data_IF_572911993004
#
_entry.id   IF_572911993004
#
_cell.length_a   1.000
_cell.length_b   1.000
_cell.length_c   1.000
_cell.angle_alpha   90.00
_cell.angle_beta   90.00
_cell.angle_gamma   90.00
#
_symmetry.space_group_name_H-M   'P 1'
#
loop_
_entity.id
_entity.type
_entity.pdbx_description
1 polymer ?
#
# COMPACT_ATOMS: atom_id res chain seq x y z
N UNK A 1 -30.57 43.22 8.51
CA UNK A 1 -29.99 42.34 9.29
C UNK A 1 -29.51 41.51 7.78
N UNK A 2 -27.50 41.70 7.77
CA UNK A 2 -27.03 40.55 6.98
C UNK A 2 -26.66 39.57 8.39
N UNK A 3 -27.05 38.30 8.05
CA UNK A 3 -26.49 37.20 8.95
C UNK A 3 -24.92 37.00 8.09
N UNK A 4 -23.75 37.48 8.67
CA UNK A 4 -22.43 36.54 8.01
C UNK A 4 -22.32 35.00 8.90
N UNK A 5 -22.38 34.19 8.24
CA UNK A 5 -22.13 32.77 9.07
C UNK A 5 -20.28 32.94 8.79
N UNK A 6 -19.72 33.00 9.96
CA UNK A 6 -18.19 32.24 9.74
C UNK A 6 -17.62 30.99 9.50
N UNK A 7 -19.07 30.24 9.15
CA UNK A 7 -18.59 28.66 9.17
C UNK A 7 -17.27 27.99 8.00
N UNK A 8 -17.52 29.21 7.04
CA UNK A 8 -16.62 28.29 5.74
C UNK A 8 -15.11 28.34 6.33
N UNK A 9 -14.51 29.48 7.21
CA UNK A 9 -13.09 29.57 7.42
C UNK A 9 -12.43 28.61 8.69
N UNK A 10 -13.44 27.92 8.76
CA UNK A 10 -12.90 26.96 10.04
C UNK A 10 -12.27 25.70 9.85
N UNK A 11 -13.76 25.04 8.83
CA UNK A 11 -13.01 23.68 8.27
C UNK A 11 -11.72 23.50 7.24
N UNK A 12 -11.28 24.86 6.92
CA UNK A 12 -10.18 24.62 6.10
C UNK A 12 -9.13 25.20 6.97
N UNK A 13 -9.30 25.38 7.76
CA UNK A 13 -8.39 25.57 9.45
C UNK A 13 -7.95 23.95 9.23
N UNK A 14 -8.91 23.40 10.04
CA UNK A 14 -8.77 21.78 10.37
C UNK A 14 -8.55 21.39 9.42
N UNK A 15 -8.75 21.07 7.99
CA UNK A 15 -8.28 20.15 7.07
C UNK A 15 -6.64 20.31 7.32
N UNK A 16 -6.22 21.89 7.12
CA UNK A 16 -4.55 22.48 7.25
C UNK A 16 -3.90 21.68 8.58
N UNK A 17 -4.71 21.45 9.15
CA UNK A 17 -4.05 21.46 10.76
C UNK A 17 -3.95 19.27 10.45
N UNK A 18 -4.66 18.70 10.33
CA UNK A 18 -4.43 17.57 10.19
C UNK A 18 -3.52 16.94 8.65
N UNK A 19 -3.01 17.46 8.33
CA UNK A 19 -1.80 17.32 7.06
C UNK A 19 -0.83 17.83 7.93
N UNK A 20 -0.78 18.61 8.38
CA UNK A 20 0.42 18.85 8.95
C UNK A 20 1.17 18.31 10.35
N UNK A 21 0.41 17.21 10.78
CA UNK A 21 0.27 16.47 12.18
C UNK A 21 1.12 14.96 11.94
N UNK A 22 1.14 14.71 10.90
CA UNK A 22 1.96 13.42 10.82
C UNK A 22 0.07 12.40 11.15
N UNK A 23 -1.04 12.73 10.76
CA UNK A 23 -2.08 12.46 10.75
C UNK A 23 -2.54 11.58 9.45
N UNK A 24 -2.55 10.29 9.23
CA UNK A 24 -2.90 9.57 8.23
C UNK A 24 -4.46 9.23 7.99
N UNK A 25 -5.10 9.71 7.29
CA UNK A 25 -6.85 9.60 7.23
C UNK A 25 -7.00 8.70 6.15
N UNK A 26 -7.22 7.58 6.59
CA UNK A 26 -8.30 6.53 5.41
C UNK A 26 -9.76 6.70 5.15
N UNK A 27 -9.97 6.70 4.07
CA UNK A 27 -10.80 7.49 3.30
C UNK A 27 -11.23 6.88 1.87
N UNK A 28 -12.19 6.36 1.21
CA UNK A 28 -12.53 5.68 -0.02
C UNK A 28 -13.73 6.55 -0.38
N UNK A 29 -14.21 7.57 0.27
CA UNK A 29 -15.42 8.34 0.07
C UNK A 29 -14.99 9.04 -1.73
N UNK A 30 -16.44 8.04 -2.44
CA UNK A 30 -17.36 8.00 -3.84
C UNK A 30 -15.98 7.17 -4.85
N UNK A 31 -15.60 6.78 -3.91
CA UNK A 31 -15.12 5.69 -4.48
C UNK A 31 -15.79 3.88 -3.94
N UNK A 32 -16.01 3.90 -3.08
CA UNK A 32 -16.68 2.75 -2.21
C UNK A 32 -17.31 1.87 -3.13
N UNK A 33 -18.37 2.21 -3.73
CA UNK A 33 -19.33 1.65 -4.28
C UNK A 33 -18.97 0.29 -4.60
N UNK A 34 -20.54 -0.13 -3.62
CA UNK A 34 -20.57 -1.34 -3.68
C UNK A 34 -21.12 -2.01 -5.46
N UNK A 35 -21.18 -3.93 -4.91
CA UNK A 35 -21.43 -4.01 -6.12
C UNK A 35 -23.35 -4.42 -6.53
N UNK A 36 -24.00 -4.35 -5.28
CA UNK A 36 -25.55 -3.52 -5.49
C UNK A 36 -25.87 -2.31 -6.38
N UNK A 37 -24.86 -1.52 -6.14
CA UNK A 37 -25.23 -0.21 -6.79
C UNK A 37 -24.62 -0.22 -8.43
N UNK A 38 -23.23 -0.86 -8.30
CA UNK A 38 -22.38 -1.15 -9.35
C UNK A 38 -21.76 -2.14 -9.70
N UNK A 39 -22.66 -3.35 -10.19
CA UNK A 39 -22.19 -4.38 -10.72
C UNK A 39 -20.77 -4.66 -11.28
N UNK A 40 -19.90 -5.10 -10.96
CA UNK A 40 -18.45 -5.35 -12.42
C UNK A 40 -18.91 -5.93 -13.33
N UNK A 41 -18.52 -5.06 -14.55
CA UNK A 41 -18.44 -5.89 -16.02
C UNK A 41 -17.28 -5.83 -17.05
N UNK A 42 -16.10 -6.35 -16.17
CA UNK A 42 -14.91 -6.18 -17.19
C UNK A 42 -15.14 -7.53 -17.64
N UNK A 43 -13.99 -7.69 -18.59
CA UNK A 43 -13.39 -9.05 -19.17
C UNK A 43 -13.25 -10.37 -18.16
N UNK A 44 -14.05 -11.67 -18.33
CA UNK A 44 -13.72 -12.86 -17.49
C UNK A 44 -11.85 -13.20 -17.31
N UNK A 45 -11.61 -13.87 -16.35
CA UNK A 45 -10.34 -14.10 -15.85
C UNK A 45 -9.57 -14.58 -17.28
N UNK A 46 -8.37 -13.62 -17.39
CA UNK A 46 -7.17 -14.00 -18.57
C UNK A 46 -5.79 -13.83 -17.26
N UNK A 47 -5.20 -14.78 -16.99
CA UNK A 47 -3.89 -14.12 -16.65
C UNK A 47 -2.69 -13.58 -17.20
N UNK A 48 -2.39 -12.29 -16.81
CA UNK A 48 -1.61 -11.35 -17.43
C UNK A 48 -0.26 -12.13 -17.97
N UNK A 49 0.05 -11.80 -18.93
CA UNK A 49 1.12 -12.45 -20.29
C UNK A 49 2.23 -11.73 -19.37
N UNK A 50 3.77 -12.97 -19.41
CA UNK A 50 4.81 -12.89 -18.89
C UNK A 50 5.88 -12.21 -19.23
N UNK A 51 5.11 -11.32 -20.30
CA UNK A 51 5.64 -9.76 -21.09
C UNK A 51 5.00 -8.75 -20.98
N UNK A 52 4.55 -8.57 -19.85
CA UNK A 52 3.50 -7.34 -19.57
C UNK A 52 3.80 -6.66 -18.15
N UNK A 53 4.93 -7.13 -18.03
CA UNK A 53 5.22 -6.88 -16.35
C UNK A 53 6.56 -7.60 -16.18
N UNK A 54 7.42 -6.88 -15.56
CA UNK A 54 9.15 -7.25 -15.24
C UNK A 54 8.91 -8.17 -13.87
N UNK A 55 9.71 -9.54 -14.25
CA UNK A 55 9.83 -10.43 -13.60
C UNK A 55 10.89 -10.40 -12.63
N UNK A 56 11.37 -9.13 -12.38
CA UNK A 56 12.51 -8.29 -11.30
C UNK A 56 11.21 -8.17 -10.29
N UNK A 57 10.10 -8.04 -10.44
CA UNK A 57 8.98 -7.53 -9.58
C UNK A 57 8.24 -8.97 -9.43
N UNK A 58 7.48 -8.63 -8.41
CA UNK A 58 6.46 -9.45 -7.61
C UNK A 58 4.66 -9.24 -8.48
N UNK A 59 3.74 -10.24 -8.47
CA UNK A 59 2.30 -9.91 -8.53
C UNK A 59 1.55 -10.09 -7.55
N UNK A 60 0.48 -9.28 -7.49
CA UNK A 60 -0.13 -9.54 -6.53
C UNK A 60 -1.71 -9.80 -7.21
N UNK A 61 -2.26 -11.20 -7.56
CA UNK A 61 -3.62 -10.79 -7.49
C UNK A 61 -4.56 -10.85 -6.25
N UNK A 62 -5.87 -10.06 -6.26
CA UNK A 62 -6.72 -9.76 -5.76
C UNK A 62 -8.23 -10.12 -6.39
N UNK A 63 -8.78 -11.52 -5.65
CA UNK A 63 -9.98 -11.35 -5.85
C UNK A 63 -10.97 -12.21 -4.70
N UNK A 64 -12.46 -11.93 -5.31
CA UNK A 64 -13.03 -11.83 -4.77
C UNK A 64 -14.46 -12.55 -5.44
N UNK A 65 -15.07 -14.14 -4.59
CA UNK A 65 -16.07 -15.10 -5.60
C UNK A 65 -17.21 -14.16 -5.02
N UNK A 66 -18.81 -14.57 -5.99
CA UNK A 66 -19.81 -14.38 -6.00
C UNK A 66 -20.27 -14.79 -4.87
N UNK A 67 -20.33 -13.72 -3.68
CA UNK A 67 -22.15 -14.29 -3.27
C UNK A 67 -23.20 -13.37 -2.79
N UNK A 68 -24.15 -13.54 -2.31
CA UNK A 68 -25.49 -12.96 -2.27
C UNK A 68 -25.20 -11.34 -1.37
N UNK A 69 -24.52 -11.74 -0.05
CA UNK A 69 -23.69 -11.01 0.81
C UNK A 69 -23.17 -9.84 0.13
N UNK A 70 -21.91 -10.30 -0.85
CA UNK A 70 -21.45 -8.77 -1.58
C UNK A 70 -22.50 -8.39 -2.86
N UNK A 71 -23.09 -9.35 -3.59
CA UNK A 71 -23.86 -8.67 -4.16
C UNK A 71 -24.86 -7.21 -3.87
N UNK A 72 -25.51 -7.86 -2.56
CA UNK A 72 -26.35 -6.75 -2.07
C UNK A 72 -25.78 -5.31 -0.84
N UNK A 73 -24.47 -5.59 -1.07
CA UNK A 73 -23.33 -4.75 -0.66
C UNK A 73 -23.18 -3.19 -0.94
N UNK A 74 -24.00 -2.28 -0.32
CA UNK A 74 -23.83 -0.75 -1.19
C UNK A 74 -22.40 0.12 -0.72
N UNK A 75 -21.37 -0.39 -0.18
CA UNK A 75 -19.96 -0.47 0.31
C UNK A 75 -19.07 -1.13 0.07
N UNK A 76 -18.00 -1.08 -1.10
CA UNK A 76 -17.02 -2.76 -1.03
C UNK A 76 -16.45 -2.47 -0.18
N UNK A 77 -15.13 -3.32 0.11
CA UNK A 77 -14.34 -3.20 1.26
C UNK A 77 -12.79 -2.63 0.36
N UNK A 78 -12.22 -2.01 0.76
CA UNK A 78 -11.15 -0.99 0.17
C UNK A 78 -9.82 -1.83 0.35
N UNK A 79 -8.62 -1.90 -0.43
CA UNK A 79 -7.51 -2.55 -0.24
C UNK A 79 -6.02 -1.61 -0.33
N UNK A 80 -5.46 -1.79 0.63
CA UNK A 80 -4.07 -1.02 0.85
C UNK A 80 -3.25 -1.67 0.88
N UNK A 81 -1.75 -1.29 0.08
CA UNK A 81 -0.67 -1.98 0.41
C UNK A 81 -0.02 -0.85 0.71
N UNK A 82 1.00 -0.80 1.68
CA UNK A 82 2.01 -0.01 2.06
C UNK A 82 1.17 1.03 3.02
N UNK A 83 -0.03 1.12 3.74
CA UNK A 83 -0.77 2.51 3.73
C UNK A 83 -1.49 3.24 3.04
N UNK A 84 -1.33 3.01 1.58
CA UNK A 84 -1.82 3.70 0.18
C UNK A 84 -2.96 3.00 -0.42
N UNK A 85 -4.12 3.43 -0.59
CA UNK A 85 -5.54 2.82 -0.78
C UNK A 85 -5.08 2.71 -2.56
N UNK A 86 -5.30 1.38 -3.08
CA UNK A 86 -5.49 1.23 -4.52
C UNK A 86 -7.17 1.18 -5.17
N UNK A 87 -8.06 0.50 -4.73
CA UNK A 87 -9.00 -0.39 -5.23
C UNK A 87 -10.03 -0.55 -3.99
N UNK A 88 -11.67 -0.78 -4.65
CA UNK A 88 -12.53 -1.36 -3.49
C UNK A 88 -12.63 -2.67 -4.22
N UNK A 89 -13.25 -3.60 -3.57
CA UNK A 89 -12.68 -5.15 -4.00
C UNK A 89 -14.26 -5.38 -4.16
N UNK A 90 -15.51 -5.07 -5.15
CA UNK A 90 -16.44 -5.01 -5.31
C UNK A 90 -16.62 -6.98 -5.65
N UNK A 91 -17.91 -7.33 -5.84
CA UNK A 91 -18.66 -8.65 -5.89
C UNK A 91 -18.42 -9.40 -7.06
N UNK A 92 -17.87 -10.74 -7.16
CA UNK A 92 -17.47 -11.18 -8.73
C UNK A 92 -16.36 -10.62 -9.11
N UNK A 93 -15.21 -9.86 -8.55
CA UNK A 93 -13.92 -8.93 -9.20
C UNK A 93 -12.51 -10.13 -9.09
N UNK A 94 -11.74 -9.60 -9.98
CA UNK A 94 -10.61 -9.65 -9.96
C UNK A 94 -9.87 -8.47 -10.20
N UNK A 95 -8.54 -7.98 -9.66
CA UNK A 95 -7.56 -7.60 -10.12
C UNK A 95 -6.48 -7.77 -10.36
N UNK A 96 -5.01 -7.31 -10.08
CA UNK A 96 -3.92 -7.82 -9.68
C UNK A 96 -2.86 -6.24 -9.90
N UNK A 97 -1.69 -6.20 -9.05
CA UNK A 97 -0.76 -5.26 -8.56
C UNK A 97 0.50 -5.81 -8.79
N UNK A 98 1.17 -5.09 -9.92
CA UNK A 98 2.56 -5.64 -9.87
C UNK A 98 3.24 -4.70 -8.78
N UNK A 99 4.06 -5.37 -8.03
CA UNK A 99 5.11 -4.80 -6.73
C UNK A 99 6.34 -5.26 -6.66
N UNK A 100 6.98 -3.96 -6.36
CA UNK A 100 8.76 -4.20 -6.11
C UNK A 100 8.80 -5.40 -4.90
N UNK A 101 9.83 -6.54 -4.84
CA UNK A 101 10.37 -7.46 -3.88
C UNK A 101 10.47 -6.76 -2.39
N UNK A 102 10.23 -7.34 -1.22
CA UNK A 102 10.31 -7.24 -0.10
C UNK A 102 9.25 -7.77 1.11
N UNK A 103 9.34 -6.74 1.98
CA UNK A 103 7.84 -6.95 2.94
C UNK A 103 6.64 -6.01 2.30
N UNK A 104 5.51 -6.62 1.90
CA UNK A 104 4.48 -5.57 1.95
C UNK A 104 3.17 -5.67 2.97
N UNK A 105 3.00 -4.44 3.33
CA UNK A 105 1.74 -4.54 4.53
C UNK A 105 0.35 -4.45 3.59
N UNK A 106 -0.29 -5.42 3.90
CA UNK A 106 -1.40 -5.68 2.90
C UNK A 106 -2.52 -4.90 4.07
N UNK A 107 -4.19 -4.53 4.01
CA UNK A 107 -4.78 -3.83 4.61
C UNK A 107 -5.86 -4.23 3.87
N UNK A 108 -6.86 -4.67 4.44
CA UNK A 108 -7.69 -4.34 4.21
C UNK A 108 -9.23 -4.00 4.58
N UNK A 109 -9.83 -2.83 4.37
CA UNK A 109 -10.46 -1.87 5.90
C UNK A 109 -12.31 -1.80 4.94
N UNK A 110 -13.24 -1.97 5.77
CA UNK A 110 -14.65 -1.79 5.57
C UNK A 110 -15.17 -0.13 5.81
N UNK A 111 -14.95 0.57 4.41
CA UNK A 111 -15.67 1.93 4.65
C UNK A 111 -17.00 1.86 5.24
N UNK A 112 -17.22 2.91 6.01
CA UNK A 112 -18.67 3.60 6.70
C UNK A 112 -18.73 5.26 5.99
N UNK A 113 -19.67 5.07 5.05
CA UNK A 113 -19.61 6.63 4.37
C UNK A 113 -18.32 6.79 3.89
N UNK A 114 -17.74 5.81 3.14
CA UNK A 114 -16.22 6.30 2.87
C UNK A 114 -15.31 6.79 3.66
N UNK A 115 -15.77 6.60 5.01
CA UNK A 115 -14.68 6.82 6.27
C UNK A 115 -14.57 5.43 6.77
N UNK A 116 -12.69 5.42 7.05
CA UNK A 116 -12.58 4.04 7.26
C UNK A 116 -11.30 4.06 8.50
N UNK A 117 -10.75 5.33 8.80
CA UNK A 117 -9.92 5.18 10.00
C UNK A 117 -8.74 6.67 9.80
N UNK A 118 -8.78 6.46 11.44
CA UNK A 118 -7.14 7.44 11.55
C UNK A 118 -6.52 6.91 12.43
N UNK A 119 -4.95 6.90 11.65
CA UNK A 119 -4.39 6.69 11.86
C UNK A 119 -3.97 5.04 12.28
N UNK A 120 -3.78 4.43 13.73
CA UNK A 120 -3.93 3.25 13.61
C UNK A 120 -5.32 2.80 14.59
N UNK A 121 -6.60 3.73 14.42
CA UNK A 121 -7.67 3.25 14.08
C UNK A 121 -8.33 2.96 13.18
N UNK A 122 -8.85 2.27 13.07
CA UNK A 122 -10.04 1.74 11.74
C UNK A 122 -11.07 0.98 11.78
N UNK A 123 -12.34 2.07 11.89
CA UNK A 123 -13.65 1.79 11.64
C UNK A 123 -13.90 0.29 11.87
N UNK A 124 -13.58 -0.40 11.19
CA UNK A 124 -13.56 -2.02 10.41
C UNK A 124 -12.35 -2.69 10.05
N UNK A 125 -11.45 -3.30 10.56
CA UNK A 125 -10.46 -3.69 9.47
C UNK A 125 -11.11 -5.09 9.30
N UNK A 126 -10.98 -5.77 8.39
CA UNK A 126 -11.52 -6.64 7.51
C UNK A 126 -10.13 -7.63 7.74
N UNK A 127 -8.81 -7.24 7.55
CA UNK A 127 -7.39 -7.81 7.00
C UNK A 127 -6.64 -7.14 7.70
N UNK A 128 -5.37 -7.32 8.44
CA UNK A 128 -4.21 -6.53 8.80
C UNK A 128 -2.60 -7.73 8.40
N UNK A 129 -2.03 -7.41 7.37
CA UNK A 129 -0.71 -8.68 7.42
C UNK A 129 0.16 -7.57 6.59
N UNK A 130 1.37 -8.80 6.55
CA UNK A 130 2.87 -8.46 6.14
C UNK A 130 2.96 -9.95 5.61
N UNK A 131 3.22 -9.65 3.67
CA UNK A 131 3.47 -10.45 3.07
C UNK A 131 4.53 -10.42 2.61
N UNK A 132 6.16 -11.23 2.88
CA UNK A 132 7.07 -11.33 2.28
C UNK A 132 7.19 -11.94 0.60
N UNK A 133 6.97 -10.70 -0.18
CA UNK A 133 6.90 -11.28 -1.87
C UNK A 133 8.43 -10.93 -2.22
N UNK A 134 8.32 -12.18 -3.04
CA UNK A 134 9.46 -12.57 -3.52
C UNK A 134 9.71 -12.16 -5.40
N UNK A 135 10.62 -11.91 -6.01
CA UNK A 135 11.03 -11.63 -7.50
C UNK A 135 10.80 -12.36 -8.48
N UNK A 136 9.84 -12.55 -9.13
CA UNK A 136 8.99 -13.67 -10.32
C UNK A 136 8.40 -14.40 -10.03
N UNK A 137 7.85 -14.01 -8.29
CA UNK A 137 6.50 -14.90 -7.42
C UNK A 137 4.90 -14.09 -8.33
N UNK A 138 3.68 -15.40 -8.16
CA UNK A 138 2.71 -14.67 -8.16
C UNK A 138 1.94 -15.02 -7.19
N UNK A 139 1.12 -14.66 -6.49
CA UNK A 139 0.21 -14.69 -5.48
C UNK A 139 -1.37 -14.04 -5.23
N UNK A 140 -1.75 -15.54 -5.06
CA UNK A 140 -3.73 -15.15 -5.21
C UNK A 140 -4.49 -14.62 -4.12
N UNK A 141 -4.33 -13.54 -3.62
CA UNK A 141 -5.26 -12.87 -2.48
C UNK A 141 -6.94 -13.44 -2.83
N UNK A 142 -7.10 -14.23 -1.74
CA UNK A 142 -8.56 -14.84 -1.88
C UNK A 142 -9.32 -14.12 -0.69
N UNK A 143 -10.78 -13.05 -1.08
CA UNK A 143 -11.18 -12.36 -0.29
C UNK A 143 -12.63 -13.27 -0.47
N UNK A 144 -12.91 -13.56 0.86
CA UNK A 144 -14.46 -14.26 0.89
C UNK A 144 -14.59 -14.02 2.13
N UNK A 145 -16.45 -13.34 2.66
CA UNK A 145 -16.51 -13.31 4.25
C UNK A 145 -17.25 -14.72 4.93
N UNK A 146 -18.03 -15.58 3.72
CA UNK A 146 -18.83 -16.68 3.82
C UNK A 146 -17.85 -17.95 3.97
N UNK A 147 -17.06 -18.15 3.74
CA UNK A 147 -16.31 -19.66 3.13
C UNK A 147 -14.85 -18.98 3.35
N UNK A 148 -14.49 -19.75 3.97
CA UNK A 148 -12.99 -20.06 3.77
C UNK A 148 -12.37 -21.42 2.88
N UNK A 149 -10.87 -21.19 2.32
CA UNK A 149 -11.01 -22.59 1.05
C UNK A 149 -10.61 -22.96 2.52
N UNK A 150 -11.02 -24.97 1.27
CA UNK A 150 -10.73 -26.15 1.71
C UNK A 150 -9.32 -26.61 2.63
N UNK A 151 -8.63 -25.88 2.34
CA UNK A 151 -7.01 -25.81 3.05
C UNK A 151 -6.68 -24.37 2.71
N UNK A 152 -5.56 -24.16 4.01
CA UNK A 152 -4.70 -23.07 4.18
C UNK A 152 -3.88 -23.32 3.22
N UNK A 153 -3.22 -22.43 2.60
CA UNK A 153 -1.83 -22.66 2.08
C UNK A 153 -0.79 -23.29 2.45
N UNK A 154 -0.48 -24.30 2.28
CA UNK A 154 1.01 -25.28 3.08
C UNK A 154 2.02 -24.31 3.24
N UNK A 155 2.93 -23.55 2.94
CA UNK A 155 3.83 -22.64 3.35
C UNK A 155 3.70 -20.93 3.90
N UNK A 156 2.19 -20.59 4.73
CA UNK A 156 2.09 -20.05 5.52
C UNK A 156 2.23 -20.59 7.11
N UNK A 157 2.88 -19.95 7.64
CA UNK A 157 2.70 -20.29 9.26
C UNK A 157 0.98 -20.62 9.70
N UNK A 158 0.18 -21.45 10.42
CA UNK A 158 -1.11 -21.39 10.62
C UNK A 158 -1.39 -19.85 11.17
N UNK A 159 -0.71 -19.26 12.32
CA UNK A 159 -0.92 -18.34 12.53
C UNK A 159 -0.88 -17.08 11.81
N UNK A 160 -0.42 -16.90 10.67
CA UNK A 160 -0.03 -16.14 9.93
C UNK A 160 -1.51 -15.38 9.55
N UNK A 161 -2.09 -13.97 9.69
CA UNK A 161 -3.11 -13.42 9.60
C UNK A 161 -3.85 -13.67 7.87
N UNK A 162 -2.72 -14.23 6.89
CA UNK A 162 -3.60 -14.95 5.64
C UNK A 162 -3.98 -15.92 5.27
N UNK A 163 -3.47 -16.99 6.25
CA UNK A 163 -3.79 -18.16 6.71
C UNK A 163 -5.02 -18.67 6.69
N UNK A 164 -6.37 -17.75 7.88
CA UNK A 164 -7.58 -17.87 7.81
C UNK A 164 -8.06 -16.63 7.81
N UNK A 165 -9.44 -16.22 8.09
CA UNK A 165 -10.20 -15.38 8.29
C UNK A 165 -10.58 -14.53 6.51
N UNK A 166 -11.35 -13.65 6.54
CA UNK A 166 -11.46 -13.04 5.31
C UNK A 166 -10.82 -12.70 3.87
N UNK A 167 -9.55 -12.57 4.29
CA UNK A 167 -8.75 -12.70 3.10
C UNK A 167 -7.49 -13.66 3.40
N UNK A 168 -7.35 -14.55 2.43
CA UNK A 168 -6.17 -15.33 2.28
C UNK A 168 -5.53 -15.22 1.46
N UNK A 169 -4.35 -16.04 1.59
CA UNK A 169 -3.42 -16.16 0.72
C UNK A 169 -3.59 -17.86 0.10
N UNK A 170 -4.42 -17.80 -1.58
CA UNK A 170 -4.20 -19.33 -1.48
C UNK A 170 -3.22 -19.88 -2.76
N UNK A 171 -2.91 -21.15 -2.79
CA UNK A 171 -2.16 -21.88 -3.66
C UNK A 171 -2.81 -20.98 -5.06
N UNK A 172 -1.97 -21.17 -6.11
CA UNK A 172 -2.45 -20.67 -8.04
C UNK A 172 -2.93 -22.42 -8.49
N UNK A 173 -3.18 -23.23 -7.68
CA UNK A 173 -3.66 -24.66 -7.50
C UNK A 173 -5.33 -24.55 -7.20
N UNK A 174 -5.36 -23.77 -5.91
CA UNK A 174 -6.32 -23.31 -5.52
C UNK A 174 -7.42 -22.44 -6.37
N UNK A 175 -7.09 -21.09 -6.31
CA UNK A 175 -7.15 -20.05 -6.98
C UNK A 175 -7.98 -20.19 -8.90
N UNK A 176 -7.05 -21.60 -9.17
CA UNK A 176 -7.39 -21.99 -10.70
C UNK A 176 -8.65 -22.62 -10.70
N UNK A 177 -9.42 -23.04 -9.33
CA UNK A 177 -10.75 -23.88 -9.67
C UNK A 177 -11.73 -23.13 -10.29
N UNK A 178 -12.90 -23.62 -10.88
CA UNK A 178 -13.49 -23.11 -11.77
C UNK A 178 -15.17 -22.00 -10.75
N UNK A 179 -14.77 -22.37 -9.86
CA UNK A 179 -15.46 -21.21 -8.81
C UNK A 179 -14.87 -20.29 -8.22
N UNK A 180 -13.34 -20.30 -8.19
CA UNK A 180 -12.42 -19.18 -7.42
C UNK A 180 -12.22 -17.97 -8.29
N UNK A 181 -11.20 -17.75 -9.10
CA UNK A 181 -10.55 -16.72 -9.54
C UNK A 181 -11.54 -16.19 -11.22
N UNK A 182 -11.00 -18.05 -11.44
CA UNK A 182 -11.47 -18.02 -12.61
C UNK A 182 -13.07 -17.68 -13.44
N UNK A 183 -14.20 -17.88 -12.17
CA UNK A 183 -15.47 -17.19 -13.00
C UNK A 183 -15.60 -15.66 -12.22
N UNK A 184 -14.52 -14.91 -11.69
CA UNK A 184 -14.67 -13.51 -11.65
C UNK A 184 -14.09 -12.66 -13.19
N UNK A 185 -14.87 -11.68 -12.67
CA UNK A 185 -14.52 -10.29 -13.71
C UNK A 185 -13.55 -9.69 -13.91
N UNK A 186 -13.30 -9.09 -14.23
CA UNK A 186 -12.43 -7.84 -14.12
C UNK A 186 -12.48 -6.88 -13.36
N UNK A 187 -11.93 -5.95 -12.60
CA UNK A 187 -12.25 -5.13 -11.66
C UNK A 187 -11.87 -3.69 -12.84
N UNK A 188 -13.00 -2.83 -13.40
CA UNK A 188 -12.70 -2.02 -14.19
C UNK A 188 -12.64 -0.79 -13.27
N UNK A 189 -12.39 0.29 -13.82
CA UNK A 189 -11.81 1.44 -13.47
C UNK A 189 -12.91 2.53 -13.93
N UNK A 190 -14.16 2.80 -13.80
CA UNK A 190 -14.96 3.59 -14.11
C UNK A 190 -15.60 5.19 -13.02
N UNK A 191 -16.74 6.10 -13.80
CA UNK A 191 -16.34 7.59 -12.98
C UNK A 191 -17.52 6.98 -11.98
N UNK A 192 -18.33 5.95 -11.69
CA UNK A 192 -19.00 5.76 -10.76
C UNK A 192 -17.97 4.68 -9.37
N UNK A 193 -16.98 3.98 -9.74
CA UNK A 193 -16.38 3.69 -9.28
C UNK A 193 -14.69 3.53 -9.49
N UNK A 194 -13.91 4.57 -9.52
CA UNK A 194 -12.64 5.19 -10.09
C UNK A 194 -11.71 4.07 -8.76
N UNK A 195 -10.74 3.27 -9.40
CA UNK A 195 -9.89 2.25 -8.64
C UNK A 195 -8.62 3.26 -9.49
N UNK A 196 -7.75 2.20 -8.76
CA UNK A 196 -6.58 1.88 -9.46
C UNK A 196 -5.68 0.58 -9.38
N UNK A 197 -6.37 0.07 -10.03
CA UNK A 197 -6.47 -1.58 -9.83
C UNK A 197 -5.54 -1.60 -11.43
N UNK A 198 -4.88 -2.90 -11.15
CA UNK A 198 -4.54 -3.79 -12.83
C UNK A 198 -3.08 -2.40 -13.16
N UNK A 199 -2.19 -2.13 -12.37
CA UNK A 199 -1.03 -1.50 -12.46
C UNK A 199 0.33 -1.89 -11.70
N UNK A 200 1.15 -1.36 -12.37
CA UNK A 200 2.60 -1.57 -11.79
C UNK A 200 2.70 -0.36 -10.46
N UNK A 201 3.15 -0.55 -9.30
CA UNK A 201 3.13 0.10 -7.94
C UNK A 201 4.39 -0.22 -7.50
N UNK A 202 5.52 -0.33 -8.07
CA UNK A 202 6.52 -0.83 -7.55
C UNK A 202 7.29 0.55 -7.68
N UNK A 203 6.98 1.24 -8.15
CA UNK A 203 7.71 3.05 -8.00
C UNK A 203 7.37 3.80 -6.73
N UNK A 204 6.28 3.28 -6.39
CA UNK A 204 5.27 3.54 -5.11
C UNK A 204 5.97 2.92 -4.02
N UNK A 205 6.12 1.72 -3.92
CA UNK A 205 6.54 0.79 -2.71
C UNK A 205 8.21 1.08 -2.53
N UNK A 206 8.83 1.27 -3.95
CA UNK A 206 10.31 1.66 -3.69
C UNK A 206 10.22 3.23 -2.30
N UNK A 207 9.49 4.11 -3.37
CA UNK A 207 9.23 5.14 -2.35
C UNK A 207 9.10 4.97 -1.13
N UNK A 208 8.28 4.01 -0.83
CA UNK A 208 7.76 4.09 0.65
C UNK A 208 8.78 3.39 1.13
N UNK A 209 9.35 2.62 0.64
CA UNK A 209 10.26 1.38 1.86
C UNK A 209 11.61 2.20 1.95
N UNK A 210 12.55 3.15 0.88
CA UNK A 210 13.33 4.60 1.41
C UNK A 210 12.84 5.18 2.24
N UNK A 211 11.55 5.94 2.40
CA UNK A 211 11.28 6.71 3.66
C UNK A 211 11.14 5.85 4.75
N UNK A 212 10.56 4.67 4.78
CA UNK A 212 10.26 4.11 6.28
C UNK A 212 11.81 3.49 6.68
N UNK A 213 13.16 3.13 5.69
CA UNK A 213 14.13 2.74 5.81
C UNK A 213 15.11 4.19 6.63
N UNK A 214 14.64 5.40 6.09
CA UNK A 214 15.31 6.14 6.11
C UNK A 214 15.06 7.08 7.96
N UNK A 215 13.50 6.44 8.13
CA UNK A 215 12.81 7.11 9.35
C UNK A 215 13.59 6.42 10.19
N UNK A 216 14.06 4.96 9.95
CA UNK A 216 14.40 3.95 11.26
C UNK A 216 16.03 4.72 11.32
N UNK A 217 16.68 4.52 10.23
CA UNK A 217 17.67 4.87 10.25
C UNK A 217 18.28 6.28 11.30
N UNK A 218 17.24 7.44 11.29
CA UNK A 218 16.97 8.77 12.01
C UNK A 218 17.37 8.35 12.91
N UNK A 219 15.98 7.29 13.45
CA UNK A 219 15.49 7.06 15.16
C UNK A 219 16.66 5.96 15.97
N UNK A 220 17.39 5.42 14.85
CA UNK A 220 18.73 4.60 15.52
C UNK A 220 20.20 5.64 15.34
N UNK A 221 20.05 6.48 14.94
CA UNK A 221 21.22 7.97 14.84
C UNK A 221 20.66 8.80 16.16
N UNK A 222 19.40 8.54 16.12
CA UNK A 222 19.26 9.04 17.72
C UNK A 222 19.25 8.45 19.16
N UNK A 223 19.03 7.18 19.48
CA UNK A 223 19.91 6.46 19.96
C UNK A 223 21.07 6.26 20.22
N UNK A 224 21.57 6.30 19.05
CA UNK A 224 23.49 6.27 18.94
C UNK A 224 23.73 7.14 19.53
N UNK A 225 23.36 8.64 19.73
CA UNK A 225 23.68 9.90 20.16
C UNK A 225 23.56 10.22 21.51
N UNK A 226 22.23 9.29 21.65
CA UNK A 226 22.31 9.44 23.39
C UNK A 226 23.12 8.27 24.20
N UNK A 227 23.51 6.98 23.31
CA UNK A 227 24.58 6.26 23.59
C UNK A 227 25.60 6.95 24.03
N UNK A 228 25.94 7.52 23.24
CA UNK A 228 27.25 8.46 22.74
C UNK A 228 27.59 9.60 23.66
N UNK A 229 26.46 10.14 24.11
CA UNK A 229 25.92 11.22 25.58
C UNK A 229 26.74 10.23 26.61
N UNK A 230 25.53 9.31 26.75
CA UNK A 230 25.82 8.26 27.96
C UNK A 230 28.00 7.70 28.38
N UNK A 231 28.76 7.78 27.08
CA UNK A 231 29.40 7.02 27.37
C UNK A 231 30.62 8.72 27.27
N UNK A 232 30.18 9.70 27.69
CA UNK A 232 31.04 10.96 27.39
C UNK A 232 31.66 11.18 25.77
N UNK A 233 31.45 10.73 25.13
CA UNK A 233 31.82 10.57 23.88
C UNK A 233 30.84 11.48 22.83
N UNK A 234 30.12 12.72 23.47
CA UNK A 234 29.61 13.46 23.03
C UNK A 234 30.02 14.99 23.77
N UNK A 235 30.32 16.14 22.74
CA UNK A 235 30.43 17.39 23.20
C UNK A 235 29.55 18.24 23.24
N UNK A 236 29.14 18.55 23.96
CA UNK A 236 28.14 20.01 24.68
C UNK A 236 28.04 20.73 23.83
N UNK A 237 27.16 21.83 23.51
CA UNK A 237 27.59 22.74 23.14
C UNK A 237 27.72 24.32 23.80
N UNK A 238 28.63 25.03 23.43
CA UNK A 238 29.16 25.86 24.03
C UNK A 238 28.69 26.98 24.46
N UNK A 239 28.44 27.61 25.28
CA UNK A 239 27.09 29.11 25.12
C UNK A 239 27.67 30.13 24.85
N UNK A 240 28.84 30.45 24.43
CA UNK A 240 29.17 31.60 23.31
C UNK A 240 29.39 30.87 21.73
N UNK A 241 29.27 29.97 21.53
CA UNK A 241 29.31 28.79 20.72
C UNK A 241 27.81 28.02 20.41
N UNK A 242 26.49 28.59 20.26
CA UNK A 242 25.35 27.42 20.08
C UNK A 242 25.37 26.28 18.89
N UNK A 243 26.50 26.59 18.42
CA UNK A 243 26.63 25.96 17.02
C UNK A 243 27.68 24.67 16.47
N UNK A 244 28.17 24.45 18.02
CA UNK A 244 29.23 23.80 17.83
C UNK A 244 28.60 22.67 19.03
N UNK A 245 29.77 21.30 19.25
CA UNK A 245 29.19 19.92 19.70
C UNK A 245 28.82 19.44 18.59
N UNK A 246 28.67 18.17 19.72
CA UNK A 246 28.42 17.08 18.72
C UNK A 246 29.55 15.57 18.78
N UNK A 247 28.75 13.94 18.54
CA UNK A 247 29.58 13.55 18.65
C UNK A 247 31.09 13.23 18.21
N UNK A 248 31.96 12.82 18.97
CA UNK A 248 33.17 12.80 19.21
C UNK A 248 34.18 11.31 17.66
N UNK A 249 33.04 10.72 17.66
CA UNK A 249 33.19 9.58 16.68
C UNK A 249 32.14 9.53 15.46
N UNK A 250 32.53 9.17 14.18
CA UNK A 250 31.76 8.99 13.28
C UNK A 250 30.19 7.95 13.63
N UNK A 251 29.49 8.78 13.16
CA UNK A 251 28.25 7.85 13.75
C UNK A 251 27.71 6.36 12.27
N UNK A 252 27.54 5.55 13.07
CA UNK A 252 27.26 4.46 12.35
C UNK A 252 25.61 4.53 11.31
N UNK A 253 24.75 5.21 12.13
CA UNK A 253 23.95 5.60 11.58
C UNK A 253 23.72 6.00 9.91
N UNK A 254 24.94 7.80 10.55
CA UNK A 254 24.98 8.45 9.22
C UNK A 254 25.92 7.74 8.16
N UNK A 255 26.68 6.90 8.34
CA UNK A 255 26.79 6.14 7.14
C UNK A 255 26.40 5.11 6.64
N UNK A 256 25.13 4.54 7.24
CA UNK A 256 24.06 3.85 6.79
C UNK A 256 23.12 5.31 6.11
N UNK A 257 22.49 6.33 6.27
CA UNK A 257 21.65 6.87 5.59
C UNK A 257 22.65 7.47 4.87
N UNK A 258 23.78 7.55 4.44
CA UNK A 258 24.26 8.24 2.89
C UNK A 258 24.35 7.15 2.51
N UNK A 259 24.46 6.03 2.05
CA UNK A 259 24.31 4.54 1.50
C UNK A 259 22.93 4.53 1.14
N UNK A 260 21.87 4.97 1.44
CA UNK A 260 20.61 4.86 1.49
C UNK A 260 20.33 5.98 0.53
N UNK A 261 20.88 7.35 1.00
CA UNK A 261 20.64 8.34 -0.22
C UNK A 261 21.17 8.15 -1.77
N UNK A 262 22.23 7.32 -1.27
CA UNK A 262 22.94 6.87 -3.01
C UNK A 262 22.37 6.12 -3.45
N UNK A 263 22.14 4.86 -2.81
CA UNK A 263 21.16 3.71 -3.54
C UNK A 263 19.64 4.46 -3.74
N UNK A 264 18.94 5.46 -3.39
CA UNK A 264 18.45 5.53 -3.67
C UNK A 264 18.38 6.96 -5.14
N UNK A 265 19.40 7.68 -5.03
CA UNK A 265 19.68 8.55 -6.06
C UNK A 265 19.89 7.32 -7.57
N UNK A 266 20.71 6.67 -7.37
CA UNK A 266 20.93 5.56 -8.40
C UNK A 266 19.70 4.83 -9.24
N UNK A 267 18.44 5.09 -8.03
CA UNK A 267 17.21 4.09 -8.93
C UNK A 267 16.59 5.81 -9.11
N UNK A 268 16.96 6.58 -8.67
CA UNK A 268 16.02 8.07 -9.61
C UNK A 268 16.43 8.07 -10.89
N UNK A 269 17.96 7.92 -11.25
CA UNK A 269 18.73 7.86 -12.35
C UNK A 269 18.57 6.84 -13.04
N UNK A 270 18.18 5.44 -12.89
CA UNK A 270 17.74 4.13 -13.51
C UNK A 270 16.42 4.65 -14.21
N UNK A 271 15.22 4.92 -13.35
CA UNK A 271 13.64 5.81 -13.63
C UNK A 271 14.27 7.05 -15.01
N UNK A 272 14.85 7.68 -14.55
CA UNK A 272 14.92 9.05 -15.54
C UNK A 272 15.52 8.31 -16.62
N UNK A 273 16.64 7.63 -17.14
CA UNK A 273 17.13 6.73 -18.15
C UNK A 273 15.84 6.30 -18.90
N UNK A 274 15.43 5.53 -17.62
CA UNK A 274 13.69 4.94 -18.41
C UNK A 274 12.97 5.30 -19.66
N UNK A 275 12.58 6.76 -18.56
CA UNK A 275 11.57 8.08 -19.29
C UNK A 275 12.13 8.16 -20.42
N UNK A 276 13.31 9.09 -20.33
CA UNK A 276 14.01 8.85 -21.83
C UNK A 276 13.94 8.00 -22.85
N UNK A 277 14.42 6.82 -22.29
CA UNK A 277 14.39 5.83 -23.52
C UNK A 277 12.44 5.60 -24.21
N UNK A 278 11.70 5.81 -23.32
CA UNK A 278 10.34 5.50 -23.89
C UNK A 278 9.82 6.85 -24.49
N UNK A 279 10.06 7.99 -24.18
CA UNK A 279 9.97 9.19 -24.39
C UNK A 279 10.60 9.94 -25.47
N UNK A 280 11.86 9.04 -26.16
CA UNK A 280 12.30 9.11 -27.00
C UNK A 280 12.27 8.21 -28.42
N UNK A 281 11.32 7.71 -28.41
CA UNK A 281 9.96 7.27 -29.44
C UNK A 281 9.39 7.96 -30.61
N UNK A 282 9.37 9.09 -29.73
CA UNK A 282 8.32 10.34 -30.54
C UNK A 282 9.20 11.74 -31.45
N UNK A 283 9.96 11.13 -32.50
CA UNK A 283 10.20 11.70 -33.51
C UNK A 283 9.66 11.26 -34.95
N UNK A 284 9.02 11.81 -35.26
CA UNK A 284 8.11 12.51 -36.67
C UNK A 284 8.10 11.19 -37.71
N UNK A 285 7.57 10.56 -38.40
CA UNK A 285 7.07 10.72 -39.79
C UNK A 285 5.88 11.15 -40.19
#
# INVERSE_FOLDING_TARGET
>A
MKIRVPFVKSAAVVACFLVLSGCTVYQSIGKSVGGFLHPVSGHDFVHIDTDQWDQSNALLYFYRTHSQWAADEIESPSVYIDDKHYFNIRNNSFTWLEVSPGERHIAMRRPLLGLEGLNSFSLSLIADATLKVEPGKIYYLRYNELEEPSRPHPDLDPEHPLASGELQLVTREYAMQSDEIVSTLFLNSDLLAPNHAATSIVEVNEDTDYEKRKLALEQERELEIERLQQQGKYEETSWFWPFGGGPTVPLEADRKLKALEQDYAQLELERERREEAESGGWWIF
#
